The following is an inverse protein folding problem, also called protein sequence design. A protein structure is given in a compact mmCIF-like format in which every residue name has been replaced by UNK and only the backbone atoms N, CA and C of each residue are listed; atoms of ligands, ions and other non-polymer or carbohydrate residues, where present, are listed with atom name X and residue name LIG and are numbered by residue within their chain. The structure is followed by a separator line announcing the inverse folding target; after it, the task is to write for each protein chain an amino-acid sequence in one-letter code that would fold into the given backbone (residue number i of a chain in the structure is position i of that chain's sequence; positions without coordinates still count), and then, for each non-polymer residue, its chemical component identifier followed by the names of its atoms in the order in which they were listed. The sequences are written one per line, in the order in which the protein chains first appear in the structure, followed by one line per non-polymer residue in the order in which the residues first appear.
data_IF_160511861658
#
_entry.id   IF_160511861658
#
_cell.length_a   1.000
_cell.length_b   1.000
_cell.length_c   1.000
_cell.angle_alpha   90.00
_cell.angle_beta   90.00
_cell.angle_gamma   90.00
#
_symmetry.space_group_name_H-M   'P 1'
#
loop_
_entity.id
_entity.type
_entity.pdbx_description
1 polymer ?
#
# COMPACT_ATOMS: atom_id res chain seq x y z
N UNK A 1 41.87 25.48 -28.81
CA UNK A 1 41.13 25.51 -27.66
C UNK A 1 39.59 25.18 -27.20
N UNK A 2 38.93 26.08 -27.76
CA UNK A 2 37.87 26.28 -27.29
C UNK A 2 36.70 24.86 -27.72
N UNK A 3 37.22 23.65 -28.54
CA UNK A 3 36.67 22.71 -29.08
C UNK A 3 37.04 21.84 -27.87
N UNK A 4 38.03 21.82 -27.20
CA UNK A 4 38.72 20.39 -26.40
C UNK A 4 38.18 21.16 -25.01
N UNK A 5 38.09 22.31 -24.67
CA UNK A 5 36.95 22.45 -23.29
C UNK A 5 35.60 21.73 -23.41
N UNK A 6 34.88 22.04 -24.52
CA UNK A 6 33.81 21.70 -24.68
C UNK A 6 33.39 20.36 -24.44
N UNK A 7 34.60 19.34 -24.94
CA UNK A 7 34.33 17.90 -25.18
C UNK A 7 34.40 17.39 -23.68
N UNK A 8 35.49 18.20 -23.11
CA UNK A 8 35.87 17.64 -21.24
C UNK A 8 34.65 17.80 -20.75
N UNK A 9 33.86 19.54 -20.88
CA UNK A 9 32.69 19.68 -20.28
C UNK A 9 31.61 18.29 -20.11
N UNK A 10 31.65 17.86 -21.90
CA UNK A 10 30.43 16.92 -21.77
C UNK A 10 30.84 15.74 -21.14
N UNK A 11 32.19 15.30 -21.24
CA UNK A 11 32.28 14.42 -20.30
C UNK A 11 32.40 14.16 -18.86
N UNK A 12 32.85 15.18 -18.16
CA UNK A 12 32.50 15.79 -17.03
C UNK A 12 31.01 15.48 -16.77
N UNK A 13 29.92 16.32 -17.19
CA UNK A 13 28.48 16.04 -17.24
C UNK A 13 28.09 14.53 -17.15
N UNK A 14 28.66 13.41 -17.96
CA UNK A 14 28.07 12.19 -18.29
C UNK A 14 28.56 11.02 -16.92
N UNK A 15 28.56 12.03 -16.09
CA UNK A 15 28.45 10.86 -14.93
C UNK A 15 27.12 10.39 -14.79
N UNK A 16 26.80 8.91 -15.17
CA UNK A 16 25.63 8.39 -15.03
C UNK A 16 25.09 8.26 -13.51
N UNK A 17 24.14 9.24 -13.68
CA UNK A 17 23.35 8.88 -11.58
C UNK A 17 23.01 7.92 -12.01
N UNK A 18 23.49 6.89 -11.42
CA UNK A 18 22.58 4.86 -11.11
C UNK A 18 21.59 5.82 -9.40
N UNK A 19 20.21 6.23 -10.49
CA UNK A 19 19.01 6.24 -9.77
C UNK A 19 18.94 4.74 -9.29
N UNK A 20 19.52 4.42 -8.18
CA UNK A 20 19.40 3.12 -6.67
C UNK A 20 18.57 3.39 -6.10
N UNK A 21 17.14 3.75 -6.35
CA UNK A 21 16.00 3.21 -5.05
C UNK A 21 17.08 2.53 -4.05
N UNK A 22 16.74 3.32 -2.65
CA UNK A 22 17.15 2.53 -1.87
C UNK A 22 16.16 2.21 -0.85
N UNK A 23 15.38 0.86 -0.68
CA UNK A 23 14.00 1.16 0.08
C UNK A 23 14.57 0.74 1.59
N UNK A 24 14.08 1.55 2.30
CA UNK A 24 14.41 1.55 3.84
C UNK A 24 14.04 -0.21 4.27
N UNK A 25 14.22 -0.46 5.05
CA UNK A 25 14.15 -2.10 5.59
C UNK A 25 12.80 -1.96 6.15
N UNK A 26 11.78 -3.14 5.78
CA UNK A 26 10.50 -3.38 6.01
C UNK A 26 10.20 -3.21 7.07
N UNK A 27 8.65 -2.61 7.82
CA UNK A 27 8.10 -3.17 8.99
C UNK A 27 7.00 -4.07 8.95
N UNK A 28 6.87 -5.44 9.83
CA UNK A 28 6.66 -6.36 9.54
C UNK A 28 5.24 -6.59 10.46
N UNK A 29 4.27 -6.41 9.78
CA UNK A 29 2.74 -5.80 10.49
C UNK A 29 1.77 -7.82 10.65
N UNK A 30 2.08 -8.49 12.15
CA UNK A 30 1.99 -9.56 12.14
C UNK A 30 -0.25 -9.76 12.69
N UNK A 31 -0.82 -10.00 11.63
CA UNK A 31 -2.36 -9.89 11.42
C UNK A 31 -2.89 -11.36 12.37
N UNK A 32 -1.95 -12.57 12.10
CA UNK A 32 -2.61 -13.83 12.63
C UNK A 32 -3.43 -14.39 11.57
N UNK A 33 -3.70 -14.12 10.38
CA UNK A 33 -4.51 -14.65 9.32
C UNK A 33 -3.64 -14.56 8.15
N UNK A 34 -3.98 -15.32 7.26
CA UNK A 34 -3.76 -15.37 5.70
C UNK A 34 -4.16 -14.75 5.20
N UNK A 35 -3.45 -13.40 4.63
CA UNK A 35 -3.69 -12.52 3.96
C UNK A 35 -4.34 -12.84 2.53
N UNK A 36 -4.72 -11.95 1.79
CA UNK A 36 -4.85 -12.62 -0.13
C UNK A 36 -4.71 -11.60 -0.46
N UNK A 37 -5.31 -10.49 -0.49
CA UNK A 37 -4.97 -9.15 -0.98
C UNK A 37 -4.54 -7.87 -0.31
N UNK A 38 -3.84 -7.05 -0.88
CA UNK A 38 -3.71 -5.48 -0.39
C UNK A 38 -3.74 -4.99 -1.20
N UNK A 39 -4.62 -3.62 -0.72
CA UNK A 39 -4.30 -1.99 -1.64
C UNK A 39 -4.10 -1.29 -0.43
N UNK A 40 -3.52 -0.37 -1.76
CA UNK A 40 -3.01 1.12 -1.15
C UNK A 40 -3.91 2.48 -1.33
N UNK A 41 -4.72 3.76 -0.39
CA UNK A 41 -4.92 4.60 -0.64
C UNK A 41 -5.37 5.66 0.32
N UNK A 42 -6.09 6.37 -0.03
CA UNK A 42 -6.27 7.54 0.70
C UNK A 42 -7.61 7.07 1.58
N UNK A 43 -8.10 6.50 2.52
CA UNK A 43 -9.46 5.63 2.74
C UNK A 43 -10.09 6.87 3.98
N UNK A 44 -9.15 8.20 4.41
CA UNK A 44 -10.30 8.67 5.54
C UNK A 44 -9.41 10.48 5.06
N UNK A 45 -9.46 10.57 3.69
CA UNK A 45 -9.13 11.76 3.11
C UNK A 45 -8.24 12.78 3.82
N UNK A 46 -7.56 12.45 4.14
CA UNK A 46 -5.96 13.13 5.48
C UNK A 46 -4.91 13.65 4.33
N UNK A 47 -4.76 12.73 2.78
CA UNK A 47 -3.91 13.11 1.83
C UNK A 47 -2.83 12.18 1.98
N UNK A 48 -2.62 11.10 3.01
CA UNK A 48 -1.34 10.09 3.22
C UNK A 48 -2.42 9.09 2.74
N UNK A 49 -1.38 7.77 2.15
CA UNK A 49 -1.42 6.66 1.68
C UNK A 49 -1.91 5.71 2.89
N UNK A 50 -3.34 5.24 3.22
CA UNK A 50 -3.22 3.98 3.75
C UNK A 50 -3.16 3.01 3.22
N UNK A 51 -2.95 1.67 3.79
CA UNK A 51 -2.96 0.04 3.48
C UNK A 51 -4.10 -0.59 4.29
N UNK A 52 -4.83 -1.34 3.28
CA UNK A 52 -6.18 -2.32 3.25
C UNK A 52 -6.01 -3.30 2.83
N UNK A 53 -5.97 -4.73 3.86
CA UNK A 53 -5.46 -5.61 3.65
C UNK A 53 -6.33 -6.50 4.33
N UNK A 54 -6.89 -7.90 3.51
CA UNK A 54 -7.84 -9.06 3.62
C UNK A 54 -7.33 -10.62 4.12
N UNK A 55 -8.35 -10.89 4.95
CA UNK A 55 -7.64 -12.09 5.08
C UNK A 55 -9.06 -13.37 4.72
N UNK A 56 -7.97 -14.32 3.97
CA UNK A 56 -9.09 -15.32 4.47
C UNK A 56 -9.68 -16.23 5.87
N UNK A 57 -10.30 -16.80 5.37
CA UNK A 57 -10.68 -17.57 6.71
C UNK A 57 -9.60 -18.25 7.16
N UNK A 58 -9.77 -17.93 8.58
CA UNK A 58 -9.26 -18.59 9.77
C UNK A 58 -9.60 -19.88 10.28
N UNK A 59 -9.01 -21.14 9.86
CA UNK A 59 -9.44 -22.37 10.49
C UNK A 59 -9.38 -22.61 12.44
N UNK A 60 -8.99 -21.53 12.81
CA UNK A 60 -9.06 -21.80 14.70
C UNK A 60 -10.68 -21.07 14.91
N UNK A 61 -11.40 -20.13 14.16
CA UNK A 61 -12.14 -20.02 14.98
C UNK A 61 -13.59 -19.70 13.84
N UNK A 62 -14.33 -19.93 13.74
CA UNK A 62 -15.75 -19.81 12.67
C UNK A 62 -16.16 -19.01 12.47
N UNK A 63 -15.74 -17.66 12.46
CA UNK A 63 -16.29 -16.51 11.99
C UNK A 63 -15.42 -15.64 11.91
N UNK A 64 -15.44 -15.26 10.34
CA UNK A 64 -15.05 -14.30 9.18
C UNK A 64 -13.96 -13.95 9.07
N UNK A 65 -14.09 -13.88 7.40
CA UNK A 65 -13.02 -12.77 6.53
C UNK A 65 -12.56 -11.35 7.49
N UNK A 66 -11.89 -11.03 7.13
CA UNK A 66 -11.55 -9.58 7.86
C UNK A 66 -10.82 -9.20 7.22
N UNK A 67 -11.14 -7.53 6.99
CA UNK A 67 -10.89 -6.51 6.39
C UNK A 67 -10.02 -5.30 7.42
N UNK A 68 -8.93 -5.40 7.46
CA UNK A 68 -7.93 -4.48 8.36
C UNK A 68 -7.69 -3.36 7.37
N UNK A 69 -7.89 -2.34 8.27
CA UNK A 69 -7.61 -0.88 7.78
C UNK A 69 -6.80 0.15 8.42
N UNK A 70 -5.31 -0.12 7.76
CA UNK A 70 -4.37 0.54 8.67
C UNK A 70 -4.30 1.90 8.26
N UNK A 71 -4.47 3.18 8.56
CA UNK A 71 -4.29 4.90 8.64
C UNK A 71 -2.94 4.75 8.64
N UNK A 72 -2.48 5.31 7.98
CA UNK A 72 -0.76 6.08 8.09
C UNK A 72 -1.05 7.55 8.64
N UNK A 73 0.22 7.43 9.92
CA UNK A 73 0.08 8.47 10.49
C UNK A 73 1.27 9.74 9.75
N UNK A 74 1.29 10.46 10.46
CA UNK A 74 2.27 11.69 9.92
C UNK A 74 3.78 11.55 9.24
N UNK A 75 4.15 10.64 10.53
CA UNK A 75 5.89 9.64 10.71
C UNK A 75 5.82 9.21 9.22
N UNK A 76 4.73 8.50 8.30
CA UNK A 76 4.91 7.73 7.43
C UNK A 76 4.64 6.43 7.97
N UNK A 77 4.68 6.00 9.35
CA UNK A 77 4.21 4.64 9.65
C UNK A 77 2.84 4.50 9.98
N UNK A 78 2.17 3.36 9.76
CA UNK A 78 0.92 2.72 9.95
C UNK A 78 0.51 2.22 11.01
N UNK A 79 -0.56 2.77 11.40
CA UNK A 79 -0.95 2.71 12.70
C UNK A 79 -1.81 1.20 13.32
N UNK A 80 -1.86 1.06 14.62
CA UNK A 80 -2.28 -0.70 14.70
C UNK A 80 -4.01 -0.60 13.95
N UNK A 81 -4.15 -1.57 13.30
CA UNK A 81 -5.38 -1.58 12.42
C UNK A 81 -6.68 -1.55 12.68
N UNK A 82 -7.71 -1.17 12.29
CA UNK A 82 -8.90 -1.53 12.47
C UNK A 82 -10.08 -2.22 11.93
N UNK A 83 -10.53 -3.23 12.54
CA UNK A 83 -11.20 -4.37 11.74
C UNK A 83 -12.31 -4.51 11.59
N UNK A 84 -12.55 -5.34 10.48
CA UNK A 84 -14.04 -5.30 10.14
C UNK A 84 -14.13 -6.72 9.37
N UNK A 85 -14.95 -7.15 10.40
CA UNK A 85 -16.15 -8.44 9.79
C UNK A 85 -16.75 -8.48 8.80
N UNK A 86 -16.47 -9.57 7.94
CA UNK A 86 -17.72 -9.34 6.63
C UNK A 86 -17.87 -11.27 6.84
N UNK A 87 -19.03 -10.88 5.75
CA UNK A 87 -19.58 -12.67 5.37
C UNK A 87 -19.00 -12.82 3.98
N UNK A 88 -18.20 -13.54 3.73
CA UNK A 88 -17.97 -14.09 2.74
C UNK A 88 -18.81 -15.47 2.36
N UNK A 89 -19.84 -15.03 1.12
CA UNK A 89 -20.74 -16.58 1.15
C UNK A 89 -20.29 -17.15 0.01
N UNK A 90 -18.66 -16.93 -0.94
CA UNK A 90 -17.68 -17.80 -2.10
C UNK A 90 -17.01 -17.95 -1.06
N UNK A 91 -16.83 -19.26 -1.13
CA UNK A 91 -15.63 -19.91 -0.93
C UNK A 91 -14.50 -20.31 -1.67
N UNK A 92 -14.22 -18.68 -2.06
CA UNK A 92 -13.14 -18.56 -2.80
C UNK A 92 -12.19 -17.80 -2.03
N UNK A 93 -11.17 -17.05 -2.63
CA UNK A 93 -10.06 -15.82 -2.57
C UNK A 93 -10.51 -14.83 -2.43
N UNK A 94 -11.05 -14.39 -1.18
CA UNK A 94 -11.37 -12.40 -1.48
C UNK A 94 -10.27 -11.75 -1.81
N UNK A 95 -10.74 -10.99 -2.24
CA UNK A 95 -10.64 -9.89 -2.94
C UNK A 95 -10.80 -7.50 -2.73
N UNK A 96 -9.84 -7.01 -3.04
CA UNK A 96 -10.31 -5.95 -2.96
C UNK A 96 -9.93 -4.28 -3.56
N UNK A 97 -11.01 -3.62 -3.60
CA UNK A 97 -10.70 -2.23 -4.39
C UNK A 97 -10.92 -1.47 -3.75
N UNK A 98 -10.13 -0.40 -3.86
CA UNK A 98 -10.62 1.35 -3.23
C UNK A 98 -10.70 2.25 -4.45
N UNK A 99 -11.62 2.82 -4.49
CA UNK A 99 -12.09 4.27 -5.05
C UNK A 99 -13.49 4.36 -4.55
N UNK A 100 -13.76 5.82 -5.12
CA UNK A 100 -14.81 6.33 -5.18
C UNK A 100 -16.08 5.78 -5.93
N UNK A 101 -17.07 5.00 -5.34
CA UNK A 101 -17.89 3.88 -6.19
C UNK A 101 -19.42 4.63 -5.88
N UNK A 102 -19.35 5.63 -4.86
CA UNK A 102 -20.40 6.28 -4.69
C UNK A 102 -21.17 7.53 -5.26
N UNK A 103 -19.71 8.27 -5.68
CA UNK A 103 -19.81 9.49 -6.41
C UNK A 103 -19.78 10.57 -4.76
N UNK A 104 -19.16 10.22 -4.15
CA UNK A 104 -19.31 10.95 -2.57
C UNK A 104 -18.01 12.07 -2.70
N UNK A 105 -16.80 11.79 -3.76
CA UNK A 105 -15.54 11.70 -3.48
C UNK A 105 -14.78 12.00 -2.35
N UNK A 106 -15.04 10.38 -1.79
CA UNK A 106 -14.27 9.94 -0.73
C UNK A 106 -14.00 8.43 -1.25
N UNK A 107 -13.09 8.17 -0.99
CA UNK A 107 -12.63 6.54 -1.36
C UNK A 107 -13.52 5.47 -0.57
N UNK A 108 -14.21 4.45 -1.34
CA UNK A 108 -14.63 3.01 -0.77
C UNK A 108 -13.76 2.26 -0.83
N UNK A 109 -14.04 1.28 -0.26
CA UNK A 109 -13.47 -0.11 0.12
C UNK A 109 -14.83 -1.18 -0.32
N UNK A 110 -14.25 -1.72 -1.48
CA UNK A 110 -15.47 -3.07 -2.46
C UNK A 110 -14.35 -3.94 -2.26
N UNK A 111 -15.11 -5.12 -1.92
CA UNK A 111 -14.79 -6.72 -1.55
C UNK A 111 -15.58 -7.91 -2.01
#
# INVERSE_FOLDING_TARGET
MKRIVLIVLIILLAISTKAQINFDAPFDYFLGARITSVEVGDVNNDGLNDAIAISEYAYLDEDKYQVFVFIQNQHGQLNDPIQYSFADSANGDAFLKIGDFNNDNLNDIVV
#
